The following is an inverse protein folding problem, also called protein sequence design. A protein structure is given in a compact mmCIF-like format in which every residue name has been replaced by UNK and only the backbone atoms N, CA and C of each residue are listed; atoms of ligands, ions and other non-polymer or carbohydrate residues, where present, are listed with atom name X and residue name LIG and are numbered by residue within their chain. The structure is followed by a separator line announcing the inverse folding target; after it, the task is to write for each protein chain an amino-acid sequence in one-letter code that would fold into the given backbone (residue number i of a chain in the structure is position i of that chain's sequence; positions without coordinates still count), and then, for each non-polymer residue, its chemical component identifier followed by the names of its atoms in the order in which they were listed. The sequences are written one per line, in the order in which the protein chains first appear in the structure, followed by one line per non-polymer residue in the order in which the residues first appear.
data_IF_485992067868
#
_entry.id   IF_485992067868
#
_cell.length_a   1.000
_cell.length_b   1.000
_cell.length_c   1.000
_cell.angle_alpha   90.00
_cell.angle_beta   90.00
_cell.angle_gamma   90.00
#
_symmetry.space_group_name_H-M   'P 1'
#
loop_
_entity.id
_entity.type
_entity.pdbx_description
1 polymer ?
#
# COMPACT_ATOMS: atom_id res chain seq x y z
N UNK A 1 -35.28 -62.31 -7.28
CA UNK A 1 -36.40 -61.69 -8.13
C UNK A 1 -35.23 -60.73 -8.60
N UNK A 2 -34.60 -60.52 -9.23
CA UNK A 2 -34.35 -60.64 -10.59
C UNK A 2 -33.87 -58.85 -11.07
N UNK A 3 -32.69 -58.79 -11.32
CA UNK A 3 -31.88 -58.66 -12.92
C UNK A 3 -32.90 -57.59 -13.95
N UNK A 4 -31.95 -57.39 -14.77
CA UNK A 4 -31.19 -56.61 -15.22
C UNK A 4 -30.70 -56.05 -16.36
N UNK A 5 -29.47 -55.44 -16.01
CA UNK A 5 -28.79 -53.94 -17.17
C UNK A 5 -29.48 -55.27 -18.50
N UNK A 6 -29.00 -53.34 -19.67
CA UNK A 6 -28.68 -53.51 -21.10
C UNK A 6 -28.87 -53.60 -22.14
N UNK A 7 -28.82 -52.84 -22.94
CA UNK A 7 -28.28 -52.73 -24.15
C UNK A 7 -28.75 -51.63 -25.00
N UNK A 8 -27.72 -51.10 -25.62
CA UNK A 8 -26.66 -51.10 -26.88
C UNK A 8 -27.18 -50.56 -28.18
N UNK A 9 -26.41 -49.44 -28.40
CA UNK A 9 -26.42 -49.29 -30.11
C UNK A 9 -25.18 -48.51 -30.24
N UNK A 10 -23.93 -49.25 -30.56
CA UNK A 10 -23.12 -49.45 -31.79
C UNK A 10 -22.53 -48.49 -32.55
N UNK A 11 -20.95 -48.62 -32.60
CA UNK A 11 -20.31 -47.57 -33.51
C UNK A 11 -19.84 -48.37 -34.92
N UNK A 12 -20.04 -47.12 -35.93
CA UNK A 12 -18.75 -47.19 -36.96
C UNK A 12 -19.33 -46.05 -37.84
N UNK A 13 -18.19 -45.22 -38.56
CA UNK A 13 -16.78 -45.62 -38.93
C UNK A 13 -16.31 -44.48 -39.45
N UNK A 14 -15.01 -44.49 -38.97
CA UNK A 14 -13.62 -43.38 -39.56
C UNK A 14 -14.22 -42.64 -40.61
N UNK A 15 -13.24 -41.12 -40.54
CA UNK A 15 -12.37 -40.33 -41.37
C UNK A 15 -11.98 -39.48 -40.63
N UNK A 16 -10.61 -39.22 -41.17
CA UNK A 16 -9.39 -38.40 -40.38
C UNK A 16 -8.27 -38.15 -41.92
N UNK A 17 -7.96 -36.99 -41.41
CA UNK A 17 -7.91 -35.74 -41.22
C UNK A 17 -7.67 -34.67 -41.65
N UNK A 18 -8.37 -33.57 -41.58
CA UNK A 18 -7.72 -32.03 -41.67
C UNK A 18 -7.58 -31.16 -41.13
N UNK A 19 -5.97 -31.17 -41.00
CA UNK A 19 -5.27 -30.29 -39.58
C UNK A 19 -6.14 -29.20 -39.54
N UNK A 20 -6.96 -28.36 -38.54
CA UNK A 20 -6.91 -26.71 -38.75
C UNK A 20 -6.06 -26.38 -36.97
N UNK A 21 -5.46 -25.61 -37.12
CA UNK A 21 -4.53 -25.01 -36.00
C UNK A 21 -4.96 -25.10 -34.70
N UNK A 22 -4.26 -25.87 -33.40
CA UNK A 22 -4.29 -25.86 -32.48
C UNK A 22 -3.86 -23.80 -32.04
N UNK A 23 -4.74 -23.22 -31.66
CA UNK A 23 -4.71 -22.00 -31.12
C UNK A 23 -5.08 -22.10 -29.57
N UNK A 24 -3.31 -21.76 -29.34
CA UNK A 24 -3.24 -22.27 -27.82
C UNK A 24 -3.79 -20.78 -27.03
N UNK A 25 -4.81 -20.69 -26.21
CA UNK A 25 -5.87 -19.58 -25.56
C UNK A 25 -5.02 -19.76 -24.38
N UNK A 26 -3.88 -19.05 -24.52
CA UNK A 26 -3.33 -18.38 -23.05
C UNK A 26 -3.87 -17.35 -22.39
N UNK A 27 -5.03 -18.19 -21.61
CA UNK A 27 -5.89 -17.41 -20.93
C UNK A 27 -4.62 -15.99 -20.20
N UNK A 28 -4.81 -15.14 -20.53
CA UNK A 28 -3.95 -14.03 -19.41
C UNK A 28 -4.93 -13.72 -18.69
N UNK A 29 -4.04 -13.24 -17.43
CA UNK A 29 -4.36 -13.22 -16.01
C UNK A 29 -5.41 -12.00 -16.11
N UNK A 30 -6.54 -12.24 -15.52
CA UNK A 30 -7.79 -11.23 -15.68
C UNK A 30 -7.05 -9.92 -14.51
N UNK A 31 -5.91 -9.17 -14.80
CA UNK A 31 -6.62 -7.80 -13.88
C UNK A 31 -8.04 -7.39 -13.56
N UNK A 32 -8.45 -8.19 -12.35
CA UNK A 32 -9.72 -7.33 -11.94
C UNK A 32 -9.07 -6.09 -11.43
N UNK A 33 -9.80 -5.01 -12.46
CA UNK A 33 -10.06 -3.74 -12.53
C UNK A 33 -10.75 -3.95 -10.78
N UNK A 34 -10.54 -3.67 -9.65
CA UNK A 34 -11.72 -3.13 -8.69
C UNK A 34 -11.68 -1.80 -8.69
N UNK A 35 -12.72 -1.73 -9.64
CA UNK A 35 -13.31 -0.15 -9.65
C UNK A 35 -13.13 0.12 -8.31
N UNK A 36 -12.09 1.46 -7.65
CA UNK A 36 -12.09 1.81 -6.50
C UNK A 36 -13.79 2.61 -6.36
N UNK A 37 -14.56 2.37 -5.42
CA UNK A 37 -15.81 2.89 -4.97
C UNK A 37 -15.51 4.18 -4.78
N UNK A 38 -15.57 5.08 -5.57
CA UNK A 38 -15.36 6.68 -5.15
C UNK A 38 -16.01 7.53 -4.45
N UNK A 39 -17.29 6.43 -4.50
CA UNK A 39 -18.11 7.39 -3.79
C UNK A 39 -17.96 7.08 -2.13
N UNK A 40 -17.88 5.76 -1.41
CA UNK A 40 -17.48 5.18 -0.61
C UNK A 40 -15.64 5.94 0.21
N UNK A 41 -15.31 5.94 -0.76
CA UNK A 41 -13.81 6.16 -0.36
C UNK A 41 -13.13 7.77 -1.02
N UNK A 42 -14.14 8.85 -1.40
CA UNK A 42 -13.91 9.83 -1.79
C UNK A 42 -12.97 10.59 -0.72
N UNK A 43 -13.23 10.74 0.58
CA UNK A 43 -12.56 11.93 1.44
C UNK A 43 -11.09 10.89 1.86
N UNK A 44 -10.98 9.28 1.37
CA UNK A 44 -9.73 9.37 1.88
C UNK A 44 -8.46 8.97 0.80
N UNK A 45 -9.33 9.24 -0.67
CA UNK A 45 -8.70 9.48 -2.04
C UNK A 45 -7.71 10.68 -1.65
N UNK A 46 -8.41 11.77 -1.43
CA UNK A 46 -7.69 13.22 -1.17
C UNK A 46 -6.66 13.02 -0.25
N UNK A 47 -6.42 11.73 0.49
CA UNK A 47 -5.11 11.93 1.79
C UNK A 47 -4.44 10.71 1.16
N UNK A 48 -4.59 10.10 0.62
CA UNK A 48 -3.50 9.12 0.21
C UNK A 48 -3.18 8.52 -1.41
N UNK A 49 -4.39 9.17 -2.04
CA UNK A 49 -4.28 9.26 -3.71
C UNK A 49 -4.60 7.70 -4.19
N UNK A 50 -4.82 7.63 -5.20
CA UNK A 50 -5.42 6.41 -6.10
C UNK A 50 -4.43 5.41 -6.08
N UNK A 51 -3.18 5.35 -6.12
CA UNK A 51 -2.31 4.70 -6.73
C UNK A 51 -1.69 4.22 -5.45
N UNK A 52 -2.22 4.76 -3.68
CA UNK A 52 -1.77 4.30 -2.42
C UNK A 52 -2.76 3.28 -2.07
N UNK A 53 -4.57 3.63 -2.50
CA UNK A 53 -5.20 2.75 -2.75
C UNK A 53 -5.72 1.44 -2.84
N UNK A 54 -4.89 1.53 -4.23
CA UNK A 54 -4.85 0.33 -5.31
C UNK A 54 -4.37 -0.70 -4.37
N UNK A 55 -2.85 -0.26 -4.15
CA UNK A 55 -1.98 -1.22 -3.37
C UNK A 55 -2.47 -1.47 -1.99
N UNK A 56 -3.43 -0.64 -1.31
CA UNK A 56 -4.01 -1.24 0.14
C UNK A 56 -5.00 -2.12 -0.37
N UNK A 57 -6.12 -2.10 -1.51
CA UNK A 57 -6.95 -2.73 -2.04
C UNK A 57 -6.35 -4.45 -2.65
N UNK A 58 -4.94 -4.64 -2.44
CA UNK A 58 -4.22 -5.51 -2.75
C UNK A 58 -3.27 -6.22 -1.75
N UNK A 59 -3.50 -6.10 -0.43
CA UNK A 59 -2.98 -6.70 0.90
C UNK A 59 -3.81 -6.97 2.04
N UNK A 60 -3.02 -8.09 2.16
CA UNK A 60 -3.47 -8.98 2.97
C UNK A 60 -2.84 -8.58 4.44
N UNK A 61 -3.93 -8.70 5.58
CA UNK A 61 -3.00 -8.39 7.17
C UNK A 61 -4.19 -9.47 7.93
N UNK A 62 -2.92 -9.43 8.66
CA UNK A 62 -2.95 -10.82 10.00
C UNK A 62 -3.00 -9.88 11.46
N UNK A 63 -3.87 -9.42 11.95
CA UNK A 63 -3.80 -9.19 13.05
C UNK A 63 -4.09 -10.09 14.45
N UNK A 64 -2.94 -10.42 15.44
CA UNK A 64 -2.70 -10.82 16.48
C UNK A 64 -2.61 -10.51 17.88
N UNK A 65 -3.72 -10.56 18.59
CA UNK A 65 -4.35 -10.00 19.73
C UNK A 65 -5.56 -9.03 19.51
N UNK A 66 -6.54 -9.67 19.91
CA UNK A 66 -7.71 -8.50 19.60
C UNK A 66 -8.64 -8.29 20.91
N UNK A 67 -7.49 -7.68 21.81
CA UNK A 67 -8.10 -6.52 22.91
C UNK A 67 -8.68 -5.28 22.47
N UNK A 68 -8.72 -4.50 23.04
CA UNK A 68 -9.50 -3.57 23.08
C UNK A 68 -8.16 -2.68 21.53
N UNK A 69 -7.08 -2.30 22.03
CA UNK A 69 -6.30 -1.88 20.70
C UNK A 69 -6.12 -2.81 19.48
N UNK A 70 -6.13 -3.64 19.62
CA UNK A 70 -5.89 -5.01 18.59
C UNK A 70 -7.28 -4.77 17.68
N UNK A 71 -8.84 -4.89 18.27
CA UNK A 71 -10.19 -4.59 18.04
C UNK A 71 -9.87 -2.94 17.24
N UNK A 72 -9.61 -1.51 17.53
CA UNK A 72 -9.31 -0.26 17.10
C UNK A 72 -8.23 -0.54 15.65
N UNK A 73 -7.36 -1.32 16.24
CA UNK A 73 -6.32 -1.47 14.84
C UNK A 73 -7.21 -2.04 13.78
N UNK A 74 -8.29 -3.28 13.78
CA UNK A 74 -8.67 -4.12 12.65
C UNK A 74 -9.98 -2.78 12.14
N UNK A 75 -10.30 -2.31 12.84
CA UNK A 75 -11.46 -1.25 12.57
C UNK A 75 -10.93 -0.31 10.93
N UNK A 76 -10.08 0.38 11.93
CA UNK A 76 -9.80 0.97 11.11
C UNK A 76 -8.58 0.23 9.86
N UNK A 77 -8.63 -0.14 9.77
CA UNK A 77 -7.97 -1.12 8.55
C UNK A 77 -9.25 -1.46 7.95
N UNK A 78 -10.20 -2.06 8.46
CA UNK A 78 -11.37 -2.66 7.31
C UNK A 78 -11.89 -1.32 6.99
N UNK A 79 -11.97 -0.29 7.43
CA UNK A 79 -12.80 1.12 6.93
C UNK A 79 -11.55 1.75 6.19
N UNK A 80 -10.11 1.09 5.83
CA UNK A 80 -9.40 1.83 5.25
C UNK A 80 -9.70 0.70 3.63
N UNK A 81 -10.29 0.09 3.43
CA UNK A 81 -10.31 -0.75 2.33
C UNK A 81 -9.11 -1.63 1.71
N UNK A 82 -8.22 -2.52 2.79
CA UNK A 82 -7.39 -3.32 2.55
C UNK A 82 -8.14 -4.75 1.47
N UNK A 83 -7.48 -5.64 0.82
CA UNK A 83 -7.96 -6.76 0.72
C UNK A 83 -8.91 -7.82 1.47
N UNK A 84 -7.72 -8.34 2.69
CA UNK A 84 -8.42 -9.48 3.75
C UNK A 84 -7.65 -8.55 5.08
N UNK A 85 -8.46 -8.98 5.90
CA UNK A 85 -7.98 -9.22 7.38
C UNK A 85 -8.39 -10.41 8.50
N UNK A 86 -7.33 -11.11 8.99
CA UNK A 86 -7.28 -12.17 9.53
C UNK A 86 -7.50 -11.72 11.06
N UNK A 87 -8.27 -11.81 11.61
CA UNK A 87 -8.62 -11.85 13.21
C UNK A 87 -7.88 -13.07 13.84
N UNK A 88 -6.79 -12.54 14.49
CA UNK A 88 -6.40 -13.83 15.28
C UNK A 88 -5.96 -13.74 16.89
N UNK A 89 -6.82 -14.70 17.61
CA UNK A 89 -6.61 -14.54 19.49
C UNK A 89 -6.93 -15.79 19.75
N UNK A 90 -6.29 -16.66 20.74
CA UNK A 90 -6.20 -17.87 21.14
C UNK A 90 -7.11 -17.74 22.54
N UNK A 91 -7.15 -16.38 23.15
CA UNK A 91 -7.89 -15.97 24.33
C UNK A 91 -9.16 -16.19 24.40
N UNK A 92 -9.89 -16.74 25.40
CA UNK A 92 -11.29 -16.53 25.69
C UNK A 92 -11.52 -14.72 26.37
N UNK A 93 -12.51 -14.51 26.43
CA UNK A 93 -13.09 -12.75 26.67
C UNK A 93 -12.79 -13.00 28.36
N UNK A 94 -12.34 -12.17 28.89
CA UNK A 94 -12.65 -11.80 30.36
C UNK A 94 -13.31 -10.45 30.72
N UNK A 95 -13.78 -10.03 31.87
CA UNK A 95 -14.58 -8.91 32.38
C UNK A 95 -13.66 -7.85 32.03
N UNK A 96 -12.06 -7.64 31.85
CA UNK A 96 -11.13 -7.11 31.30
C UNK A 96 -11.24 -6.66 30.33
N UNK A 97 -11.55 -7.12 29.16
CA UNK A 97 -11.27 -6.98 28.05
C UNK A 97 -12.75 -5.92 27.32
N UNK A 98 -13.29 -5.91 28.30
CA UNK A 98 -14.97 -5.04 28.40
C UNK A 98 -14.27 -3.47 28.65
N UNK A 99 -13.23 -3.52 29.38
CA UNK A 99 -12.71 -1.77 29.69
C UNK A 99 -12.42 -1.25 28.05
N UNK A 100 -12.04 -1.54 27.17
CA UNK A 100 -11.78 -1.25 25.90
C UNK A 100 -11.98 -1.89 24.69
N UNK A 101 -12.47 -3.21 24.21
CA UNK A 101 -13.01 -3.95 23.71
C UNK A 101 -14.66 -3.39 23.47
N UNK A 102 -14.75 -2.62 22.52
CA UNK A 102 -16.22 -2.33 22.56
C UNK A 102 -17.36 -2.94 21.85
N UNK A 103 -16.99 -4.24 21.39
CA UNK A 103 -17.53 -5.00 20.74
C UNK A 103 -17.90 -6.15 21.74
N UNK A 104 -17.18 -6.04 22.67
CA UNK A 104 -17.37 -7.13 23.75
C UNK A 104 -18.55 -6.85 24.64
N UNK A 105 -19.42 -7.98 25.49
CA UNK A 105 -20.47 -8.01 26.18
C UNK A 105 -20.12 -8.64 27.45
N UNK A 106 -21.15 -8.44 28.34
CA UNK A 106 -21.01 -9.36 29.88
C UNK A 106 -21.35 -10.91 29.17
N UNK A 107 -22.18 -10.32 28.24
CA UNK A 107 -22.95 -12.04 27.39
C UNK A 107 -21.66 -12.77 26.70
N UNK A 108 -20.72 -12.32 26.35
CA UNK A 108 -19.72 -12.95 25.75
C UNK A 108 -18.43 -13.75 26.33
N UNK A 109 -18.29 -13.26 27.45
CA UNK A 109 -17.12 -13.72 28.79
C UNK A 109 -17.11 -14.99 28.47
N UNK A 110 -16.13 -15.90 28.31
CA UNK A 110 -15.71 -17.26 27.94
C UNK A 110 -15.72 -17.79 26.48
N UNK A 111 -16.27 -16.82 25.93
CA UNK A 111 -16.27 -17.10 24.04
C UNK A 111 -14.82 -16.90 23.38
N UNK A 112 -14.11 -17.04 22.62
CA UNK A 112 -13.15 -16.59 21.98
C UNK A 112 -13.47 -15.36 21.26
N UNK A 113 -12.01 -14.43 22.17
CA UNK A 113 -12.45 -12.66 21.35
C UNK A 113 -12.20 -12.29 19.83
N UNK A 114 -11.49 -12.56 19.05
CA UNK A 114 -11.88 -12.86 17.68
C UNK A 114 -12.97 -13.18 17.00
N UNK A 115 -13.45 -14.37 17.56
CA UNK A 115 -14.53 -14.99 17.02
C UNK A 115 -16.19 -13.56 17.25
N UNK A 116 -16.11 -13.16 18.28
CA UNK A 116 -16.71 -12.31 18.57
C UNK A 116 -16.65 -11.17 17.79
N UNK A 117 -15.40 -10.56 18.43
CA UNK A 117 -15.05 -9.25 17.78
C UNK A 117 -15.16 -9.64 15.98
N UNK A 118 -15.11 -10.33 14.71
CA UNK A 118 -15.57 -10.93 13.83
C UNK A 118 -16.96 -10.13 13.35
N UNK A 119 -18.07 -11.00 14.60
CA UNK A 119 -19.47 -10.37 13.76
C UNK A 119 -19.78 -9.07 13.78
N UNK A 120 -18.57 -8.18 14.23
CA UNK A 120 -19.41 -6.55 14.37
C UNK A 120 -18.40 -6.12 12.91
N UNK A 121 -16.79 -6.61 13.26
CA UNK A 121 -15.48 -5.78 12.28
C UNK A 121 -16.13 -6.28 10.92
N UNK A 122 -16.88 -7.36 10.22
CA UNK A 122 -16.67 -7.98 9.31
C UNK A 122 -17.90 -7.11 8.45
N UNK A 123 -18.57 -6.29 9.28
CA UNK A 123 -20.11 -5.48 8.78
C UNK A 123 -19.51 -3.73 8.39
N UNK A 124 -18.60 -3.00 8.84
CA UNK A 124 -17.79 -2.61 8.32
C UNK A 124 -17.43 -2.23 7.05
N UNK A 125 -17.27 -2.89 6.43
CA UNK A 125 -17.09 -2.91 5.06
C UNK A 125 -16.97 -4.02 4.35
N UNK A 126 -18.13 -3.91 3.44
CA UNK A 126 -18.18 -5.30 2.34
C UNK A 126 -17.09 -5.74 1.20
N UNK A 127 -16.43 -4.35 0.83
CA UNK A 127 -15.36 -5.08 0.27
C UNK A 127 -14.28 -5.58 0.75
N UNK A 128 -13.73 -6.04 2.13
CA UNK A 128 -12.84 -6.01 2.78
C UNK A 128 -13.28 -7.63 3.33
N UNK A 129 -12.19 -8.27 3.55
CA UNK A 129 -12.88 -9.97 3.22
C UNK A 129 -12.49 -10.10 4.97
N UNK A 130 -13.15 -10.61 5.90
CA UNK A 130 -12.49 -10.29 7.50
C UNK A 130 -12.48 -12.02 7.81
N UNK A 131 -11.64 -12.50 8.28
CA UNK A 131 -11.94 -13.68 9.12
C UNK A 131 -11.21 -14.30 10.31
N UNK A 132 -11.63 -15.43 10.87
CA UNK A 132 -11.23 -14.90 12.76
C UNK A 132 -10.52 -16.48 12.81
N UNK A 133 -9.36 -16.25 13.17
CA UNK A 133 -8.53 -17.70 14.01
C UNK A 133 -8.65 -17.90 15.35
N UNK A 134 -8.71 -18.90 15.94
CA UNK A 134 -8.81 -18.91 17.18
C UNK A 134 -7.77 -20.19 17.59
N UNK A 135 -7.08 -21.08 16.67
CA UNK A 135 -6.17 -21.75 16.79
C UNK A 135 -4.64 -21.00 16.82
N UNK A 136 -3.58 -21.89 17.81
CA UNK A 136 -2.58 -21.65 17.55
C UNK A 136 -1.71 -20.91 16.63
N UNK A 137 -1.08 -19.79 16.80
CA UNK A 137 -0.43 -19.79 15.08
C UNK A 137 0.60 -20.88 15.16
N UNK A 138 0.22 -20.82 13.12
CA UNK A 138 1.45 -21.80 12.76
C UNK A 138 2.02 -20.94 11.42
N UNK A 139 2.86 -21.84 10.76
CA UNK A 139 4.00 -20.95 9.87
C UNK A 139 2.44 -20.90 8.43
N UNK A 140 1.79 -21.38 8.67
CA UNK A 140 0.70 -21.46 7.67
C UNK A 140 0.05 -20.46 7.39
N UNK A 141 -0.31 -19.80 9.03
CA UNK A 141 -1.30 -18.51 8.88
C UNK A 141 -0.54 -17.41 8.17
N UNK A 142 0.68 -17.25 7.96
CA UNK A 142 1.25 -16.28 7.35
C UNK A 142 1.53 -16.70 5.52
N UNK A 143 1.02 -17.80 4.97
CA UNK A 143 0.94 -17.81 3.93
C UNK A 143 -0.05 -17.03 3.09
N UNK A 144 0.76 -16.01 2.28
CA UNK A 144 0.22 -14.54 1.05
C UNK A 144 -0.50 -13.37 2.27
N UNK A 145 0.41 -13.34 3.55
CA UNK A 145 0.21 -12.77 4.46
C UNK A 145 1.36 -11.26 4.10
N UNK A 146 0.64 -9.69 3.65
CA UNK A 146 1.64 -9.03 3.25
C UNK A 146 2.05 -8.39 4.82
N UNK A 147 1.32 -7.90 6.03
CA UNK A 147 1.45 -7.54 7.11
C UNK A 147 0.80 -8.04 8.11
N UNK A 148 1.86 -8.48 8.91
CA UNK A 148 1.50 -8.38 10.57
C UNK A 148 1.69 -7.67 11.61
N UNK A 149 0.51 -7.66 12.13
CA UNK A 149 0.25 -6.66 13.65
C UNK A 149 0.51 -7.66 14.69
N UNK A 150 1.06 -7.23 15.75
CA UNK A 150 1.55 -7.80 17.03
C UNK A 150 1.21 -7.05 17.65
N UNK A 151 0.08 -7.61 18.76
CA UNK A 151 -0.67 -6.59 19.36
C UNK A 151 -0.44 -6.99 21.00
N UNK A 152 0.11 -6.32 22.03
CA UNK A 152 0.02 -6.61 23.57
C UNK A 152 0.61 -8.05 23.91
N UNK A 153 2.00 -8.64 23.16
CA UNK A 153 2.15 -9.73 23.44
C UNK A 153 3.47 -9.30 23.79
N UNK A 154 3.62 -10.50 24.68
CA UNK A 154 5.06 -10.49 25.45
C UNK A 154 6.29 -10.56 24.54
N UNK A 155 7.52 -9.83 25.06
CA UNK A 155 8.47 -10.00 23.88
C UNK A 155 8.82 -11.32 23.27
N UNK A 156 9.07 -12.07 23.82
CA UNK A 156 9.63 -13.59 23.82
C UNK A 156 8.77 -14.18 22.92
N UNK A 157 6.68 -13.71 22.95
CA UNK A 157 6.18 -14.20 21.92
C UNK A 157 5.93 -13.81 20.68
N UNK A 158 6.25 -12.27 20.59
CA UNK A 158 6.48 -11.15 19.84
C UNK A 158 7.96 -12.31 18.22
N UNK A 159 9.27 -12.28 19.08
CA UNK A 159 10.37 -13.16 18.82
C UNK A 159 9.90 -14.36 18.14
N UNK A 160 8.92 -15.17 18.60
CA UNK A 160 8.42 -16.32 18.40
C UNK A 160 8.05 -15.99 17.05
N UNK A 161 6.97 -15.58 16.77
CA UNK A 161 5.84 -15.25 16.22
C UNK A 161 6.89 -14.29 14.58
N UNK A 162 7.87 -13.51 15.21
CA UNK A 162 8.64 -13.06 14.02
C UNK A 162 9.58 -14.28 13.19
N UNK A 163 10.01 -14.76 14.10
CA UNK A 163 10.97 -16.48 13.60
C UNK A 163 9.90 -17.24 13.10
N UNK A 164 8.61 -17.74 12.88
CA UNK A 164 7.87 -18.38 12.20
C UNK A 164 7.26 -17.61 11.15
N UNK A 165 7.37 -16.24 10.58
CA UNK A 165 7.59 -15.61 9.46
C UNK A 165 8.74 -16.08 8.69
N UNK A 166 8.44 -17.12 7.52
CA UNK A 166 9.44 -17.44 6.76
C UNK A 166 9.63 -16.18 5.30
N UNK A 167 8.49 -15.90 4.95
CA UNK A 167 8.58 -14.36 4.01
C UNK A 167 9.24 -13.16 4.51
N UNK A 168 10.56 -12.83 3.60
CA UNK A 168 10.94 -11.99 4.18
C UNK A 168 10.67 -10.99 3.46
N UNK A 169 9.43 -11.11 2.53
CA UNK A 169 8.59 -9.48 2.28
C UNK A 169 7.60 -9.00 3.39
N UNK A 170 6.75 -10.24 4.32
CA UNK A 170 6.19 -9.68 5.18
C UNK A 170 6.34 -8.68 5.87
N UNK A 171 5.46 -7.59 6.41
CA UNK A 171 5.83 -6.27 6.73
C UNK A 171 5.04 -7.04 8.14
N UNK A 172 5.79 -6.23 9.45
CA UNK A 172 6.03 -6.45 10.79
C UNK A 172 5.73 -5.14 11.49
N UNK A 173 4.20 -4.90 11.99
CA UNK A 173 4.32 -4.02 13.19
C UNK A 173 3.62 -4.52 14.25
N UNK A 174 4.58 -4.19 15.48
CA UNK A 174 4.38 -4.59 17.01
C UNK A 174 3.92 -3.33 17.73
N UNK A 175 2.55 -3.47 18.04
CA UNK A 175 1.65 -2.39 19.25
C UNK A 175 1.34 -2.47 20.74
N UNK A 176 2.45 -1.64 21.43
CA UNK A 176 1.80 -2.18 22.99
C UNK A 176 1.00 -1.67 23.49
N UNK A 177 0.45 -1.26 24.81
CA UNK A 177 0.07 -0.51 25.51
C UNK A 177 -0.13 -1.25 27.19
N UNK A 178 0.72 -0.63 27.89
CA UNK A 178 0.58 -0.47 29.30
C UNK A 178 -0.14 0.62 30.18
N UNK A 179 -1.15 0.41 30.14
CA UNK A 179 -2.06 1.86 30.75
C UNK A 179 -1.66 3.00 30.35
N UNK A 180 -1.22 3.78 30.66
CA UNK A 180 -0.57 5.07 30.28
C UNK A 180 0.36 5.16 29.19
N UNK A 181 1.36 4.18 28.98
CA UNK A 181 1.95 4.18 28.14
C UNK A 181 2.41 3.28 27.04
N UNK A 182 2.59 3.41 25.68
CA UNK A 182 1.97 2.82 24.76
C UNK A 182 3.46 2.74 23.72
N UNK A 183 3.73 1.67 23.03
CA UNK A 183 5.21 1.52 22.25
C UNK A 183 4.37 0.75 20.61
N UNK A 184 5.24 1.56 19.70
CA UNK A 184 4.82 0.81 18.29
C UNK A 184 6.78 0.71 17.83
N UNK A 185 6.47 -0.49 17.35
CA UNK A 185 7.90 -0.94 16.32
C UNK A 185 7.39 -1.41 14.79
N UNK A 186 8.13 -1.05 14.08
CA UNK A 186 7.81 -0.97 12.44
C UNK A 186 9.43 -2.09 11.83
N UNK A 187 9.24 -3.09 11.32
CA UNK A 187 9.89 -3.98 10.47
C UNK A 187 9.66 -4.07 9.03
N UNK A 188 9.96 -2.85 8.29
CA UNK A 188 9.12 -3.35 6.73
C UNK A 188 10.35 -3.84 5.97
N UNK A 189 11.46 -4.34 6.25
CA UNK A 189 12.32 -5.20 6.00
C UNK A 189 13.45 -4.21 5.16
N UNK A 190 14.42 -4.76 4.17
CA UNK A 190 15.05 -4.32 3.13
C UNK A 190 14.44 -3.41 2.04
N UNK A 191 15.58 -2.21 1.74
CA UNK A 191 14.88 -1.49 0.67
C UNK A 191 13.35 -1.25 0.46
N UNK A 192 12.38 -1.20 1.32
CA UNK A 192 11.16 -0.22 1.24
C UNK A 192 11.33 0.98 1.12
N UNK A 193 10.78 1.11 -0.24
CA UNK A 193 10.18 1.94 -1.19
C UNK A 193 9.26 2.82 -0.92
N UNK A 194 9.69 4.35 -0.31
CA UNK A 194 8.83 5.45 -0.29
C UNK A 194 8.65 6.06 -1.39
N UNK A 195 7.64 6.70 -1.76
CA UNK A 195 7.05 7.11 -2.89
C UNK A 195 6.88 8.32 -2.77
N UNK A 196 5.98 8.54 -1.41
CA UNK A 196 6.01 9.76 -0.79
C UNK A 196 6.36 10.15 0.86
N UNK A 197 7.42 11.13 1.03
CA UNK A 197 7.88 11.25 2.52
C UNK A 197 6.68 12.22 3.63
N UNK A 198 6.04 13.02 2.82
CA UNK A 198 5.26 14.35 3.39
C UNK A 198 3.78 14.15 3.55
N UNK A 199 2.82 13.73 1.95
CA UNK A 199 1.52 13.97 1.56
C UNK A 199 1.19 15.21 1.39
N UNK A 200 2.38 16.45 1.51
CA UNK A 200 2.10 17.21 0.27
C UNK A 200 1.98 17.84 -0.93
N UNK A 201 1.54 18.41 -1.11
CA UNK A 201 1.66 18.66 -2.79
C UNK A 201 2.90 19.07 -3.42
N UNK A 202 3.19 18.71 -4.39
CA UNK A 202 4.61 19.34 -4.97
C UNK A 202 4.59 20.66 -4.92
N UNK A 203 6.31 21.34 -4.60
CA UNK A 203 5.77 22.96 -4.52
C UNK A 203 6.29 23.01 -6.28
N UNK A 204 5.19 24.01 -6.37
CA UNK A 204 5.35 24.71 -8.28
C UNK A 204 6.31 25.86 -7.72
N UNK A 205 7.00 26.38 -8.56
CA UNK A 205 8.00 27.52 -8.85
C UNK A 205 6.98 27.97 -10.51
N UNK A 206 7.22 29.58 -10.27
CA UNK A 206 6.60 29.96 -11.65
C UNK A 206 7.78 30.70 -12.38
N UNK A 207 7.90 30.29 -13.40
CA UNK A 207 9.31 30.77 -14.33
C UNK A 207 9.23 31.84 -14.92
N UNK A 208 10.09 32.84 -14.65
CA UNK A 208 10.26 34.17 -15.59
C UNK A 208 11.21 34.38 -16.35
N UNK A 209 12.25 33.58 -16.19
CA UNK A 209 13.67 33.30 -17.33
C UNK A 209 14.42 32.19 -16.96
N UNK A 210 14.81 31.66 -18.31
CA UNK A 210 15.57 30.29 -18.54
C UNK A 210 17.13 30.82 -18.62
N UNK A 211 18.63 30.93 -18.12
CA UNK A 211 19.70 31.17 -18.89
C UNK A 211 19.44 30.12 -19.85
N UNK A 212 20.93 30.42 -20.99
CA UNK A 212 21.41 28.87 -21.80
C UNK A 212 22.71 29.16 -21.90
N UNK A 213 23.53 29.96 -20.96
CA UNK A 213 24.44 29.23 -20.87
C UNK A 213 24.82 28.16 -20.01
N UNK A 214 26.48 27.70 -19.76
CA UNK A 214 26.85 26.40 -19.59
C UNK A 214 26.18 26.38 -18.01
N UNK A 215 25.60 27.18 -17.58
CA UNK A 215 24.74 26.64 -16.14
C UNK A 215 23.32 27.73 -16.12
N UNK A 216 22.98 26.85 -16.70
CA UNK A 216 21.38 27.38 -16.78
C UNK A 216 20.61 27.97 -15.79
N UNK A 217 20.64 29.15 -15.50
CA UNK A 217 19.67 29.30 -14.16
C UNK A 217 18.34 29.84 -14.25
N UNK A 218 17.68 29.44 -13.72
CA UNK A 218 15.84 29.63 -13.81
C UNK A 218 15.53 30.70 -12.84
N UNK A 219 15.35 31.68 -12.86
CA UNK A 219 14.61 32.55 -12.05
C UNK A 219 13.31 32.36 -12.12
N UNK A 220 12.75 32.67 -10.93
CA UNK A 220 11.40 32.64 -10.46
C UNK A 220 10.65 34.39 -10.74
N UNK A 221 9.54 33.94 -11.03
CA UNK A 221 8.80 35.84 -10.58
C UNK A 221 8.47 36.44 -9.47
N UNK A 222 8.95 37.33 -9.41
CA UNK A 222 9.21 38.55 -8.22
C UNK A 222 7.80 37.68 -7.22
N UNK A 223 8.66 37.83 -5.99
CA UNK A 223 7.82 37.52 -4.78
C UNK A 223 7.29 36.11 -4.89
N UNK A 224 7.94 35.47 -6.02
CA UNK A 224 7.66 33.88 -5.89
C UNK A 224 8.96 33.02 -5.29
N UNK A 225 8.74 32.24 -4.05
CA UNK A 225 9.95 31.40 -3.41
C UNK A 225 9.47 30.50 -4.36
N UNK A 226 10.35 29.42 -4.95
CA UNK A 226 10.07 28.04 -5.38
C UNK A 226 10.16 27.00 -4.08
N UNK A 227 10.57 27.19 -3.03
CA UNK A 227 10.58 25.92 -1.86
C UNK A 227 11.04 24.27 -2.45
N UNK A 228 12.26 24.44 -2.98
CA UNK A 228 12.89 23.46 -3.54
C UNK A 228 14.17 23.17 -2.72
N UNK A 229 14.54 22.06 -2.63
CA UNK A 229 15.91 21.75 -1.82
C UNK A 229 16.87 21.12 -2.69
N UNK A 230 18.18 21.33 -2.85
CA UNK A 230 19.14 20.88 -3.33
C UNK A 230 19.25 19.19 -3.54
N UNK A 231 19.27 19.53 -5.30
CA UNK A 231 19.35 17.39 -5.89
C UNK A 231 17.84 17.21 -5.60
N UNK A 232 16.96 17.97 -5.61
CA UNK A 232 15.65 17.52 -6.12
C UNK A 232 15.31 17.71 -7.90
N UNK A 233 14.67 17.37 -8.17
CA UNK A 233 14.27 16.80 -9.48
C UNK A 233 12.62 17.72 -9.71
N UNK A 234 13.04 18.58 -10.68
CA UNK A 234 11.61 19.20 -11.51
C UNK A 234 11.51 18.80 -13.00
N UNK A 235 9.65 18.88 -13.17
CA UNK A 235 9.48 18.82 -14.40
C UNK A 235 9.17 20.45 -15.03
N UNK A 236 9.31 20.64 -16.57
CA UNK A 236 9.08 21.93 -17.07
C UNK A 236 8.14 22.22 -17.53
N UNK A 237 6.70 23.30 -17.67
CA UNK A 237 5.35 23.21 -18.51
C UNK A 237 5.43 24.13 -18.85
N UNK A 238 4.62 24.45 -20.31
CA UNK A 238 4.46 25.82 -20.89
C UNK A 238 5.44 26.98 -21.08
N UNK A 239 6.83 26.63 -20.64
CA UNK A 239 7.78 26.92 -20.77
C UNK A 239 7.77 27.18 -22.93
N UNK A 240 8.24 28.93 -22.95
CA UNK A 240 8.22 29.47 -23.99
C UNK A 240 9.39 29.46 -23.77
N UNK A 241 10.33 29.16 -26.00
CA UNK A 241 11.65 29.94 -25.80
C UNK A 241 12.24 27.98 -26.38
N UNK A 242 12.51 27.33 -25.37
CA UNK A 242 12.97 26.29 -24.78
C UNK A 242 11.91 25.10 -24.97
N UNK A 243 11.45 24.79 -25.63
CA UNK A 243 10.48 23.79 -26.08
C UNK A 243 10.48 22.22 -25.63
N UNK A 244 11.73 21.94 -25.91
CA UNK A 244 12.44 20.81 -25.26
C UNK A 244 11.47 20.51 -23.59
N UNK A 245 12.16 21.49 -22.52
CA UNK A 245 11.92 21.73 -21.08
C UNK A 245 10.54 20.80 -21.21
N UNK A 246 10.28 21.21 -21.95
CA UNK A 246 8.26 20.97 -21.80
C UNK A 246 7.86 19.52 -21.97
N UNK A 247 9.06 18.61 -22.57
CA UNK A 247 9.45 17.46 -23.34
C UNK A 247 9.95 16.36 -21.88
N UNK A 248 11.08 17.10 -21.12
CA UNK A 248 11.97 16.81 -21.09
C UNK A 248 11.71 15.66 -19.69
N UNK A 249 11.71 14.54 -19.33
CA UNK A 249 11.57 13.98 -17.87
C UNK A 249 11.92 14.80 -17.00
N UNK A 250 12.40 14.47 -15.37
CA UNK A 250 12.86 15.10 -13.99
C UNK A 250 13.92 15.56 -14.16
N UNK A 251 14.26 16.72 -14.16
CA UNK A 251 15.56 17.30 -14.07
C UNK A 251 15.96 17.59 -12.88
N UNK A 252 17.44 17.13 -12.51
CA UNK A 252 18.11 17.13 -10.92
C UNK A 252 18.24 18.87 -10.97
N UNK A 253 18.22 19.44 -9.83
CA UNK A 253 18.41 21.22 -9.84
C UNK A 253 19.45 21.07 -8.41
N UNK A 254 20.36 22.44 -8.69
CA UNK A 254 20.81 22.94 -7.53
C UNK A 254 20.52 24.12 -6.91
N UNK A 255 19.95 24.11 -5.75
CA UNK A 255 19.02 25.74 -5.26
C UNK A 255 20.52 26.78 -5.47
N UNK A 256 20.25 27.97 -5.64
CA UNK A 256 21.07 29.00 -5.74
C UNK A 256 20.36 30.26 -4.10
N UNK A 257 19.44 30.50 -4.88
CA UNK A 257 18.86 31.29 -3.52
C UNK A 257 17.48 30.79 -3.44
N UNK A 258 16.85 31.57 -2.86
CA UNK A 258 15.58 30.93 -2.93
C UNK A 258 14.40 31.56 -3.81
N UNK A 259 14.97 31.97 -4.99
CA UNK A 259 14.60 32.85 -5.91
C UNK A 259 14.56 31.95 -7.69
N UNK A 260 15.99 31.46 -7.43
CA UNK A 260 16.81 31.19 -8.27
C UNK A 260 17.52 29.73 -8.32
N UNK A 261 17.26 28.88 -8.99
CA UNK A 261 17.89 27.28 -9.04
C UNK A 261 18.16 27.11 -10.37
N UNK A 262 19.64 26.35 -10.26
CA UNK A 262 20.62 25.79 -11.99
C UNK A 262 20.11 24.46 -11.79
N UNK A 263 20.00 24.49 -13.48
CA UNK A 263 19.30 22.66 -14.15
C UNK A 263 20.32 22.51 -15.34
N UNK A 264 21.77 22.96 -14.73
CA UNK A 264 22.83 22.14 -15.66
C UNK A 264 22.98 23.28 -16.88
N UNK A 265 23.49 22.19 -17.75
CA UNK A 265 23.83 23.06 -19.25
C UNK A 265 22.89 23.30 -20.15
N UNK A 266 22.61 24.71 -20.48
CA UNK A 266 21.86 24.31 -21.65
C UNK A 266 22.48 25.86 -22.92
N UNK A 267 23.50 25.60 -23.08
CA UNK A 267 24.35 26.18 -24.55
C UNK A 267 23.93 25.87 -25.17
N UNK A 268 23.18 24.54 -25.70
CA UNK A 268 22.72 23.94 -26.70
C UNK A 268 21.14 24.83 -27.43
N UNK A 269 20.85 25.60 -26.60
CA UNK A 269 19.75 26.93 -26.77
C UNK A 269 20.00 27.58 -26.81
N UNK A 270 20.40 28.18 -28.82
CA UNK A 270 20.09 29.68 -28.86
C UNK A 270 19.40 30.92 -28.34
N UNK A 271 18.20 30.60 -27.67
CA UNK A 271 17.12 31.56 -26.90
C UNK A 271 16.90 31.58 -25.55
N UNK A 272 17.34 32.09 -24.76
CA UNK A 272 16.34 32.14 -23.42
C UNK A 272 14.96 31.34 -23.13
N UNK A 273 14.56 30.85 -22.05
CA UNK A 273 13.71 30.32 -21.71
C UNK A 273 12.25 31.41 -21.24
N UNK A 274 11.16 31.65 -21.37
CA UNK A 274 10.60 32.33 -20.34
C UNK A 274 9.38 31.78 -20.06
N UNK A 275 8.67 32.17 -19.17
CA UNK A 275 7.32 31.87 -18.77
C UNK A 275 7.69 30.18 -18.28
N UNK A 276 6.52 30.05 -18.00
CA UNK A 276 5.62 28.51 -17.42
C UNK A 276 6.03 27.64 -16.04
N UNK A 277 6.18 26.71 -15.66
CA UNK A 277 6.05 26.70 -14.55
C UNK A 277 7.38 24.87 -14.51
N UNK A 278 8.16 25.21 -13.11
CA UNK A 278 8.58 24.18 -12.52
C UNK A 278 7.93 23.43 -11.20
N UNK A 279 7.65 22.13 -11.24
CA UNK A 279 6.86 21.57 -10.47
C UNK A 279 7.87 20.84 -10.05
N UNK A 280 7.73 20.09 -8.67
CA UNK A 280 9.06 18.66 -7.98
C UNK A 280 8.50 17.91 -8.03
N UNK A 281 8.91 16.87 -8.64
CA UNK A 281 8.99 15.31 -8.79
C UNK A 281 9.61 14.98 -7.53
N UNK A 282 8.42 14.07 -6.48
CA UNK A 282 8.37 13.39 -5.75
C UNK A 282 9.26 12.21 -6.72
N UNK A 283 10.52 12.03 -5.68
CA UNK A 283 11.70 10.69 -6.50
C UNK A 283 11.32 9.54 -5.24
N UNK A 284 11.16 8.67 -5.41
CA UNK A 284 11.24 7.20 -4.42
C UNK A 284 12.51 7.27 -4.22
N UNK A 285 12.47 6.89 -2.36
CA UNK A 285 13.57 7.01 -1.88
C UNK A 285 13.36 5.32 -1.19
N UNK A 286 14.32 4.61 -1.01
CA UNK A 286 14.63 3.06 -0.50
C UNK A 286 15.42 3.70 1.12
N UNK A 287 14.50 2.92 1.70
CA UNK A 287 14.90 3.05 3.45
C UNK A 287 15.05 1.50 4.00
N UNK A 288 15.83 0.90 4.51
CA UNK A 288 16.15 -0.28 5.37
C UNK A 288 15.67 -0.20 6.73
N UNK A 289 15.11 -1.75 7.07
CA UNK A 289 14.30 -1.65 8.95
C UNK A 289 15.04 -2.73 9.24
N UNK A 290 15.78 -2.24 10.57
CA UNK A 290 16.28 -3.15 11.07
C UNK A 290 15.63 -4.47 12.09
N UNK A 291 15.24 -5.39 12.05
CA UNK A 291 14.92 -6.49 12.37
C UNK A 291 14.44 -6.64 13.96
N UNK A 292 13.22 -6.57 14.58
CA UNK A 292 13.32 -7.18 16.26
C UNK A 292 14.09 -7.70 16.84
N UNK A 293 15.10 -8.39 16.22
CA UNK A 293 16.67 -8.40 17.30
C UNK A 293 17.90 -8.51 16.74
#
# INVERSE_FOLDING_TARGET
MDDSLKRRCTINEKTSPKRSHLQNYTLAPQQMNIDLDESLYSRQLYVLGSDAMKKMSNTNILITGIDGLGCEIAKNIILGGVNSVILHDERQCHLTDLSTNYYLSASDIGKNVASISFNSLSKLNEYVKVSAVAVPITPNLFVGVDVVVIVNKLLHEQLKICEQIENKNTKIIIVNTFGLVGSIFCDFGENFIIFDKNGEDPPVARVERITNDSDGFVTCVEDSRHDFEDGDYVVFQEVNGIQDLNTMGPIKIKVITPYTFCIGDMSKYSIHGSSGTATLVKTPISMNFKPLK
#
